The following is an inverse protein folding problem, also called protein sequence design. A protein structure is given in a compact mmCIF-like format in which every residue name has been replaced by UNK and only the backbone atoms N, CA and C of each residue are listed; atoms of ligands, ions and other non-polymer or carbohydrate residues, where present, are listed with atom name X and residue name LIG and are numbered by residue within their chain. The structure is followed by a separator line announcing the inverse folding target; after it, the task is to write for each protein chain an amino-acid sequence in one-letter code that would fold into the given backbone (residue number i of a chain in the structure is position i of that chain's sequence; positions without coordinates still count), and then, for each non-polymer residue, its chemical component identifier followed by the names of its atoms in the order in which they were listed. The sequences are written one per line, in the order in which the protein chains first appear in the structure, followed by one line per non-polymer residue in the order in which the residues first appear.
data_IF_630190469865
#
_entry.id   IF_630190469865
#
_cell.length_a   1.000
_cell.length_b   1.000
_cell.length_c   1.000
_cell.angle_alpha   90.00
_cell.angle_beta   90.00
_cell.angle_gamma   90.00
#
_symmetry.space_group_name_H-M   'P 1'
#
loop_
_entity.id
_entity.type
_entity.pdbx_description
1 polymer ?
#
# COMPACT_ATOMS: atom_id res chain seq x y z
N UNK A 1 34.75 -24.51 -46.58
CA UNK A 1 33.18 -23.88 -46.21
C UNK A 1 32.89 -23.34 -45.63
N UNK A 2 32.55 -24.67 -44.49
CA UNK A 2 32.46 -24.66 -42.78
C UNK A 2 32.76 -23.49 -41.75
N UNK A 3 34.88 -23.52 -42.30
CA UNK A 3 35.47 -22.63 -41.23
C UNK A 3 35.40 -21.16 -42.16
N UNK A 4 35.03 -20.94 -42.99
CA UNK A 4 35.12 -19.80 -43.69
C UNK A 4 33.44 -19.04 -43.04
N UNK A 5 32.29 -19.73 -43.13
CA UNK A 5 31.22 -19.75 -42.02
C UNK A 5 31.54 -19.50 -40.71
N UNK A 6 32.22 -19.95 -40.12
CA UNK A 6 32.54 -19.71 -38.45
C UNK A 6 33.02 -18.34 -38.82
N UNK A 7 33.85 -17.94 -39.55
CA UNK A 7 35.10 -16.79 -39.48
C UNK A 7 33.82 -15.46 -39.75
N UNK A 8 33.21 -15.86 -40.45
CA UNK A 8 32.03 -15.08 -40.92
C UNK A 8 30.88 -14.68 -39.69
N UNK A 9 30.52 -15.80 -38.84
CA UNK A 9 29.60 -15.54 -37.69
C UNK A 9 30.11 -14.90 -36.50
N UNK A 10 31.66 -15.23 -36.72
CA UNK A 10 32.42 -14.92 -35.66
C UNK A 10 33.03 -13.01 -35.55
N UNK A 11 33.38 -12.42 -37.13
CA UNK A 11 33.26 -11.66 -37.55
C UNK A 11 31.79 -10.77 -36.97
N UNK A 12 30.57 -10.95 -37.55
CA UNK A 12 29.17 -10.59 -37.84
C UNK A 12 28.91 -10.37 -35.99
N UNK A 13 29.05 -11.43 -35.15
CA UNK A 13 29.40 -11.70 -33.55
C UNK A 13 30.01 -10.15 -33.03
N UNK A 14 31.31 -9.92 -33.17
CA UNK A 14 32.64 -8.83 -32.92
C UNK A 14 31.87 -7.72 -33.25
N UNK A 15 31.27 -7.47 -34.82
CA UNK A 15 30.92 -6.36 -35.36
C UNK A 15 29.42 -6.15 -34.06
N UNK A 16 28.59 -6.71 -33.73
CA UNK A 16 27.60 -6.66 -33.28
C UNK A 16 27.42 -6.43 -31.85
N UNK A 17 29.10 -6.41 -31.06
CA UNK A 17 29.38 -6.34 -29.76
C UNK A 17 29.49 -5.13 -30.00
N UNK A 18 30.69 -4.62 -30.87
CA UNK A 18 31.11 -3.26 -31.13
C UNK A 18 29.94 -3.00 -31.10
N UNK A 19 29.02 -2.62 -31.99
CA UNK A 19 27.77 -1.73 -32.23
C UNK A 19 26.91 -1.52 -31.46
N UNK A 20 27.14 -2.47 -30.50
CA UNK A 20 26.45 -2.86 -28.88
C UNK A 20 26.72 -1.97 -27.75
N UNK A 21 28.18 -2.15 -27.62
CA UNK A 21 28.77 -1.38 -26.81
C UNK A 21 28.98 0.19 -27.11
N UNK A 22 28.84 0.72 -28.12
CA UNK A 22 29.32 1.91 -28.86
C UNK A 22 27.95 2.67 -28.73
N UNK A 23 26.90 2.25 -28.87
CA UNK A 23 25.59 2.25 -29.18
C UNK A 23 25.38 3.00 -27.25
N UNK A 24 26.03 1.72 -26.95
CA UNK A 24 25.20 1.79 -24.86
C UNK A 24 26.39 2.92 -24.44
N UNK A 25 27.89 2.79 -24.75
CA UNK A 25 28.33 4.46 -25.06
C UNK A 25 27.81 5.59 -25.22
N UNK A 26 27.05 5.83 -26.27
CA UNK A 26 26.68 6.80 -26.73
C UNK A 26 25.45 7.35 -26.16
N UNK A 27 24.55 6.21 -25.09
CA UNK A 27 23.38 6.21 -24.45
C UNK A 27 24.14 6.86 -23.21
N UNK A 28 25.38 6.17 -22.36
CA UNK A 28 25.23 6.35 -21.47
C UNK A 28 26.31 8.09 -21.40
N UNK A 29 26.23 8.50 -22.44
CA UNK A 29 26.91 10.20 -22.73
C UNK A 29 25.96 10.64 -22.57
N UNK A 30 24.03 10.47 -22.83
CA UNK A 30 23.09 11.43 -23.49
C UNK A 30 22.39 11.62 -21.87
N UNK A 31 22.65 10.05 -20.83
CA UNK A 31 22.03 9.78 -19.60
C UNK A 31 23.05 10.93 -18.42
N UNK A 32 24.66 11.34 -18.89
CA UNK A 32 25.00 11.99 -18.01
C UNK A 32 24.78 12.76 -18.23
N UNK A 33 24.75 13.96 -19.48
CA UNK A 33 24.73 15.05 -20.10
C UNK A 33 23.29 15.67 -19.52
N UNK A 34 22.40 14.73 -19.10
CA UNK A 34 20.77 15.71 -18.91
C UNK A 34 20.91 14.99 -17.37
N UNK A 35 21.35 14.25 -16.44
CA UNK A 35 21.43 14.16 -15.62
C UNK A 35 21.26 15.25 -14.45
N UNK A 36 20.60 16.19 -13.73
CA UNK A 36 20.68 17.22 -12.74
C UNK A 36 21.90 16.33 -12.32
N UNK A 37 22.71 17.05 -11.26
CA UNK A 37 24.00 17.02 -10.12
C UNK A 37 22.73 15.95 -8.99
N UNK A 38 23.51 15.13 -8.99
CA UNK A 38 23.58 14.20 -7.52
C UNK A 38 22.48 14.05 -7.12
N UNK A 39 21.71 13.18 -6.73
CA UNK A 39 21.11 12.13 -6.10
C UNK A 39 20.74 10.70 -6.65
N UNK A 40 20.71 9.88 -6.51
CA UNK A 40 20.20 8.69 -6.88
C UNK A 40 19.24 8.92 -6.24
N UNK A 41 17.71 9.39 -6.53
CA UNK A 41 16.37 9.62 -6.25
C UNK A 41 16.32 8.30 -5.08
N UNK A 42 16.79 9.17 -3.58
CA UNK A 42 16.71 8.50 -2.95
C UNK A 42 15.54 7.56 -2.20
N UNK A 43 15.94 6.69 -2.81
CA UNK A 43 14.29 5.39 -2.74
C UNK A 43 14.15 5.81 -0.93
N UNK A 44 12.43 6.44 -1.27
CA UNK A 44 12.49 6.91 -0.42
C UNK A 44 12.61 6.86 1.03
N UNK A 45 12.97 6.83 1.94
CA UNK A 45 13.00 5.88 3.50
C UNK A 45 11.56 6.04 3.79
N UNK A 46 10.35 6.36 3.30
CA UNK A 46 9.06 6.36 3.52
C UNK A 46 8.31 5.85 2.40
N UNK A 47 7.67 4.50 3.17
CA UNK A 47 6.56 4.04 2.15
C UNK A 47 5.35 3.94 2.57
N UNK A 48 4.23 4.55 1.80
CA UNK A 48 3.01 5.06 2.20
C UNK A 48 1.97 4.17 1.12
N UNK A 49 0.97 3.69 1.89
CA UNK A 49 -0.21 2.78 1.44
C UNK A 49 -1.41 3.85 1.93
N UNK A 50 -2.42 3.35 1.20
CA UNK A 50 -4.01 3.54 1.33
C UNK A 50 -4.45 2.41 1.75
N UNK A 51 -5.09 2.08 3.06
CA UNK A 51 -6.24 0.82 3.57
C UNK A 51 -7.49 2.01 3.10
N UNK A 52 -7.98 0.83 2.30
CA UNK A 52 -9.87 1.21 2.02
C UNK A 52 -10.50 0.10 2.72
N UNK A 53 -11.55 0.72 3.45
CA UNK A 53 -12.49 -0.52 3.69
C UNK A 53 -13.93 -0.42 3.07
N UNK A 54 -14.54 -1.33 2.29
CA UNK A 54 -15.70 -0.84 1.59
C UNK A 54 -16.86 -2.23 2.54
N UNK A 55 -18.21 -1.89 2.45
CA UNK A 55 -19.23 -2.74 3.09
C UNK A 55 -18.82 -3.98 2.50
N UNK A 56 -18.72 -4.32 1.28
CA UNK A 56 -19.03 -6.23 0.42
C UNK A 56 -18.12 -5.25 -0.81
N UNK A 57 -16.87 -6.61 -1.03
CA UNK A 57 -16.47 -6.81 -2.49
C UNK A 57 -17.49 -7.94 -2.93
N UNK A 58 -17.23 -7.47 -4.56
CA UNK A 58 -18.26 -7.91 -5.26
C UNK A 58 -20.08 -7.80 -5.19
N UNK A 59 -20.34 -7.08 -4.43
CA UNK A 59 -21.36 -6.45 -4.68
C UNK A 59 -21.68 -5.33 -5.53
N UNK A 60 -23.13 -5.31 -6.16
CA UNK A 60 -23.31 -4.26 -6.91
C UNK A 60 -22.95 -2.94 -7.11
N UNK A 61 -23.03 -1.99 -5.79
CA UNK A 61 -22.25 -0.93 -4.90
C UNK A 61 -21.65 -1.14 -3.64
N UNK A 62 -20.35 -1.28 -4.19
CA UNK A 62 -19.86 -0.92 -2.55
C UNK A 62 -19.54 0.06 -1.93
N UNK A 63 -20.35 0.38 -0.60
CA UNK A 63 -20.11 1.54 0.16
C UNK A 63 -18.59 1.70 0.76
N UNK A 64 -18.30 3.30 0.68
CA UNK A 64 -17.02 3.51 1.71
C UNK A 64 -17.36 3.62 2.83
N UNK A 65 -16.37 2.49 3.98
CA UNK A 65 -17.09 2.64 5.32
C UNK A 65 -15.40 3.28 5.81
N UNK A 66 -14.52 3.40 5.23
CA UNK A 66 -12.79 3.74 5.97
C UNK A 66 -11.82 4.11 5.13
N UNK A 67 -10.93 4.90 5.65
CA UNK A 67 -10.22 4.89 4.62
C UNK A 67 -8.56 5.99 5.44
N UNK A 68 -7.51 4.70 5.63
CA UNK A 68 -6.09 4.64 6.13
C UNK A 68 -5.35 5.15 5.73
N UNK A 69 -4.04 6.02 5.62
CA UNK A 69 -2.91 6.14 5.60
C UNK A 69 -1.59 5.35 6.57
N UNK A 70 -1.46 4.18 5.67
CA UNK A 70 -0.12 3.77 6.55
C UNK A 70 1.40 4.05 5.88
N UNK A 71 1.96 4.84 6.72
CA UNK A 71 3.21 5.82 6.63
C UNK A 71 4.05 4.75 7.42
N UNK A 72 5.69 3.93 6.33
CA UNK A 72 6.08 2.76 7.15
C UNK A 72 7.39 3.34 6.58
N UNK A 73 8.33 4.37 7.73
CA UNK A 73 9.78 4.74 7.98
C UNK A 73 10.70 3.46 7.53
N UNK A 74 11.08 3.66 7.07
CA UNK A 74 12.87 3.04 6.81
C UNK A 74 14.01 3.46 7.73
N UNK A 75 13.58 2.92 9.06
CA UNK A 75 14.87 3.55 10.21
C UNK A 75 15.33 2.22 10.68
N UNK A 76 16.05 2.10 11.13
CA UNK A 76 16.42 0.88 12.12
C UNK A 76 16.33 1.35 13.30
N UNK A 77 15.59 1.09 14.20
CA UNK A 77 14.33 0.41 13.94
C UNK A 77 13.17 0.98 13.14
N UNK A 78 12.20 0.04 12.72
CA UNK A 78 11.46 1.05 11.68
C UNK A 78 10.21 1.66 12.53
N UNK A 79 9.53 2.85 12.00
CA UNK A 79 8.63 3.49 12.58
C UNK A 79 7.26 3.00 11.43
N UNK A 80 6.26 2.68 12.26
CA UNK A 80 4.54 3.15 11.35
C UNK A 80 4.46 3.77 12.08
N UNK A 81 3.26 4.53 10.86
CA UNK A 81 2.00 5.68 11.45
C UNK A 81 0.94 4.96 10.42
N UNK A 82 -0.17 5.08 11.64
CA UNK A 82 -1.66 5.01 10.86
C UNK A 82 -1.94 6.48 10.93
N UNK A 83 -2.70 6.88 10.18
CA UNK A 83 -3.67 8.05 10.10
C UNK A 83 -4.84 8.08 9.55
N UNK A 84 -6.31 8.04 10.43
CA UNK A 84 -7.89 8.22 9.30
C UNK A 84 -7.71 9.11 8.34
N UNK A 85 -7.80 8.78 7.63
CA UNK A 85 -8.30 9.99 6.59
C UNK A 85 -9.85 10.23 5.81
N UNK A 86 -10.24 9.01 6.50
CA UNK A 86 -11.63 8.98 6.53
C UNK A 86 -12.35 7.51 7.19
N UNK A 87 -13.73 8.30 8.17
CA UNK A 87 -14.69 9.49 8.16
C UNK A 87 -13.40 10.21 8.38
N UNK A 88 -13.68 12.09 8.86
CA UNK A 88 -13.13 12.67 9.44
C UNK A 88 -13.31 12.88 10.75
N UNK A 89 -12.36 13.06 11.58
CA UNK A 89 -13.12 13.40 13.60
C UNK A 89 -13.74 14.04 13.77
N UNK A 90 -14.19 15.15 12.92
CA UNK A 90 -15.31 16.25 12.98
C UNK A 90 -16.54 16.30 13.38
N UNK A 91 -17.22 17.09 14.04
CA UNK A 91 -18.46 16.93 14.14
C UNK A 91 -18.89 18.38 12.59
N UNK A 92 -17.79 19.20 12.51
CA UNK A 92 -18.40 20.34 11.08
C UNK A 92 -18.45 18.98 9.78
N UNK A 93 -19.44 19.57 9.20
CA UNK A 93 -20.09 19.02 8.02
C UNK A 93 -19.38 20.01 6.76
N UNK A 94 -17.84 18.97 7.32
CA UNK A 94 -16.84 19.26 5.81
C UNK A 94 -17.23 18.14 4.72
N UNK A 95 -17.65 19.11 4.05
CA UNK A 95 -17.69 18.70 2.50
C UNK A 95 -17.81 17.87 2.17
N UNK A 96 -18.48 16.54 2.44
CA UNK A 96 -18.46 14.99 1.50
C UNK A 96 -16.93 14.79 0.97
N UNK A 97 -16.81 14.29 1.84
CA UNK A 97 -14.79 14.60 1.77
C UNK A 97 -14.72 13.28 0.69
N UNK A 98 -15.26 12.35 0.35
CA UNK A 98 -15.07 10.98 -0.15
C UNK A 98 -16.10 11.10 -1.36
N UNK A 99 -16.96 11.78 -1.33
CA UNK A 99 -18.20 11.64 -2.74
C UNK A 99 -17.61 11.59 -3.80
N UNK A 100 -16.05 11.35 -4.56
CA UNK A 100 -15.41 10.95 -5.25
C UNK A 100 -15.11 9.10 -5.53
N UNK A 101 -15.14 8.95 -4.22
CA UNK A 101 -15.07 7.21 -3.74
C UNK A 101 -15.98 6.40 -4.68
N UNK A 102 -15.46 6.06 -5.71
CA UNK A 102 -16.10 4.57 -6.83
C UNK A 102 -15.10 4.22 -7.15
N UNK A 103 -15.57 2.49 -7.21
CA UNK A 103 -14.98 1.47 -7.51
C UNK A 103 -14.81 1.29 -8.95
N UNK A 104 -14.28 0.75 -9.81
CA UNK A 104 -14.05 0.12 -11.30
C UNK A 104 -14.89 -0.81 -11.36
N UNK A 105 -15.62 -1.09 -12.36
CA UNK A 105 -16.27 -2.42 -12.48
C UNK A 105 -15.97 -3.98 -12.01
N UNK A 106 -14.01 -3.77 -12.04
CA UNK A 106 -13.21 -5.05 -11.39
C UNK A 106 -13.18 -4.80 -10.24
N UNK A 107 -13.77 -3.87 -9.46
CA UNK A 107 -14.11 -3.81 -7.91
C UNK A 107 -12.10 -2.82 -7.60
N UNK A 108 -11.77 -1.94 -8.91
CA UNK A 108 -10.27 -1.84 -8.20
C UNK A 108 -10.91 -0.16 -8.18
N UNK A 109 -9.82 0.33 -7.37
CA UNK A 109 -9.60 1.55 -6.91
C UNK A 109 -9.03 2.57 -8.23
N UNK A 110 -10.00 3.39 -9.12
CA UNK A 110 -9.38 4.44 -9.86
C UNK A 110 -8.33 5.34 -9.63
N UNK A 111 -7.38 5.23 -10.89
CA UNK A 111 -6.42 5.75 -10.11
C UNK A 111 -6.90 7.83 -9.79
N UNK A 112 -7.41 8.36 -10.73
CA UNK A 112 -7.93 9.57 -10.42
C UNK A 112 -8.57 9.64 -8.67
N UNK A 113 -8.96 8.68 -8.08
CA UNK A 113 -9.21 8.58 -6.97
C UNK A 113 -8.31 9.22 -5.95
N UNK A 114 -7.15 8.10 -6.32
CA UNK A 114 -5.89 8.12 -5.52
C UNK A 114 -5.36 9.60 -5.83
N UNK A 115 -5.27 9.67 -6.55
CA UNK A 115 -4.21 11.65 -7.01
C UNK A 115 -5.38 12.51 -6.55
N UNK A 116 -6.04 12.26 -6.20
CA UNK A 116 -7.28 13.09 -5.85
C UNK A 116 -7.08 13.33 -3.98
N UNK A 117 -7.01 11.90 -3.32
CA UNK A 117 -6.33 12.02 -2.33
C UNK A 117 -5.12 12.28 -1.86
N UNK A 118 -3.82 11.58 -2.45
CA UNK A 118 -2.55 12.53 -2.92
C UNK A 118 -2.69 13.75 -2.47
N UNK A 119 -3.33 15.12 -3.90
CA UNK A 119 -3.04 16.33 -3.71
C UNK A 119 -4.20 16.72 -2.06
N UNK A 120 -5.05 15.98 -1.77
CA UNK A 120 -5.87 16.96 -0.66
C UNK A 120 -4.93 16.55 0.51
N UNK A 121 -4.36 15.49 0.43
CA UNK A 121 -3.21 15.52 2.10
C UNK A 121 -1.81 16.00 2.04
N UNK A 122 -1.67 16.18 0.45
CA UNK A 122 0.02 16.37 0.28
C UNK A 122 0.59 14.95 0.43
N UNK A 123 0.31 14.24 -0.11
CA UNK A 123 0.74 12.57 0.15
C UNK A 123 1.10 12.10 -0.93
N UNK A 124 2.11 11.30 -1.29
CA UNK A 124 3.03 10.18 -2.49
C UNK A 124 2.26 8.65 -1.89
N UNK A 125 1.55 8.26 -2.54
CA UNK A 125 1.36 7.06 -2.44
C UNK A 125 1.95 5.51 -3.00
N UNK A 126 2.41 4.69 -2.49
CA UNK A 126 3.24 3.34 -2.63
C UNK A 126 2.16 2.01 -3.61
N UNK A 127 0.55 2.53 -3.09
CA UNK A 127 -0.27 1.98 -3.89
C UNK A 127 -1.38 1.58 -2.57
N UNK A 128 -2.11 0.57 -2.46
CA UNK A 128 -3.10 0.39 -1.56
C UNK A 128 -3.48 -0.71 -1.53
N UNK A 129 -4.48 -1.27 -0.19
CA UNK A 129 -5.03 -2.36 0.30
C UNK A 129 -6.53 -1.77 0.14
N UNK A 130 -7.47 -3.02 0.01
CA UNK A 130 -8.99 -3.07 -0.69
C UNK A 130 -9.77 -4.47 0.49
N UNK A 131 -9.91 -4.07 1.10
CA UNK A 131 -10.83 -4.77 2.07
C UNK A 131 -12.59 -4.63 2.11
N UNK A 132 -13.15 -5.85 2.52
CA UNK A 132 -14.31 -5.16 3.05
C UNK A 132 -14.44 -5.35 4.46
N UNK A 133 -15.85 -5.67 4.88
CA UNK A 133 -16.30 -6.01 6.42
C UNK A 133 -15.98 -7.42 6.63
N UNK A 134 -16.08 -8.23 5.76
CA UNK A 134 -15.31 -9.71 6.16
C UNK A 134 -14.60 -9.77 6.34
N UNK A 135 -13.29 -9.49 5.92
CA UNK A 135 -12.06 -8.99 5.83
C UNK A 135 -11.98 -8.57 7.02
N UNK A 136 -11.97 -7.04 7.48
CA UNK A 136 -11.96 -6.58 8.59
C UNK A 136 -12.06 -7.05 9.63
N UNK A 137 -13.61 -7.76 9.66
CA UNK A 137 -13.84 -8.55 10.82
C UNK A 137 -13.17 -10.10 10.87
N UNK A 138 -12.41 -10.76 10.06
CA UNK A 138 -11.89 -11.60 10.22
C UNK A 138 -10.03 -11.85 10.44
N UNK A 139 -9.82 -10.69 10.61
CA UNK A 139 -8.81 -9.64 10.48
C UNK A 139 -8.88 -9.77 12.35
N UNK A 140 -9.57 -9.37 13.02
CA UNK A 140 -9.55 -8.59 14.30
C UNK A 140 -9.78 -9.62 15.48
N UNK A 141 -10.93 -10.91 14.85
CA UNK A 141 -11.08 -12.48 14.97
C UNK A 141 -9.20 -12.56 15.74
N UNK A 142 -8.73 -12.71 14.59
CA UNK A 142 -7.25 -13.33 14.79
C UNK A 142 -6.55 -12.36 15.30
N UNK A 143 -6.95 -11.00 15.48
CA UNK A 143 -5.96 -10.22 16.60
C UNK A 143 -6.80 -10.67 17.88
N UNK A 144 -7.43 -11.41 18.15
CA UNK A 144 -7.87 -11.99 19.45
C UNK A 144 -9.15 -10.28 20.00
N UNK A 145 -9.77 -9.89 19.00
CA UNK A 145 -10.45 -8.27 19.15
C UNK A 145 -11.77 -9.20 19.23
N UNK A 146 -12.62 -8.88 19.79
CA UNK A 146 -14.19 -9.09 19.98
C UNK A 146 -15.13 -8.49 18.67
N UNK A 147 -15.64 -9.36 18.35
CA UNK A 147 -16.45 -9.32 16.55
C UNK A 147 -17.25 -7.61 16.71
N UNK A 148 -16.60 -7.25 16.08
CA UNK A 148 -17.39 -5.53 16.12
C UNK A 148 -18.42 -5.86 14.62
N UNK A 149 -19.56 -5.32 14.84
CA UNK A 149 -20.60 -5.33 14.14
C UNK A 149 -20.22 -3.98 13.14
N UNK A 150 -19.50 -4.30 12.05
CA UNK A 150 -19.53 -2.79 10.70
C UNK A 150 -20.74 -2.56 10.33
N UNK A 151 -20.94 -1.07 10.10
CA UNK A 151 -22.01 -0.73 9.12
C UNK A 151 -21.81 -1.10 8.07
N UNK A 152 -23.33 -2.09 7.51
CA UNK A 152 -23.43 -2.46 6.10
C UNK A 152 -23.92 -0.69 5.34
N UNK A 153 -23.69 0.12 5.87
CA UNK A 153 -24.38 1.42 5.30
C UNK A 153 -23.18 2.48 5.23
N UNK A 154 -22.94 3.57 4.60
CA UNK A 154 -22.06 4.44 4.39
C UNK A 154 -21.76 5.39 5.73
N UNK A 155 -21.53 5.45 6.62
CA UNK A 155 -21.63 6.34 8.10
C UNK A 155 -22.61 7.31 7.78
N UNK A 156 -23.78 7.44 7.40
CA UNK A 156 -24.39 8.84 7.72
C UNK A 156 -24.61 9.84 8.74
N UNK A 157 -24.09 9.57 10.11
CA UNK A 157 -24.88 9.96 10.98
C UNK A 157 -23.13 10.32 11.73
N UNK A 158 -23.28 11.57 12.03
CA UNK A 158 -21.87 11.99 12.99
C UNK A 158 -21.53 11.16 14.64
N UNK A 159 -22.59 10.23 14.72
CA UNK A 159 -22.45 8.71 15.52
C UNK A 159 -21.70 7.72 14.99
N UNK A 160 -22.65 7.64 13.91
CA UNK A 160 -21.65 6.20 13.58
C UNK A 160 -20.24 6.96 12.86
N UNK A 161 -20.16 7.81 12.28
CA UNK A 161 -18.83 7.89 12.06
C UNK A 161 -17.17 7.88 13.53
N UNK A 162 -18.00 8.08 14.39
CA UNK A 162 -17.36 8.34 15.48
C UNK A 162 -17.51 6.82 16.17
N UNK A 163 -18.14 6.21 15.77
CA UNK A 163 -18.53 4.63 16.35
C UNK A 163 -17.17 4.25 15.11
N UNK A 164 -16.92 4.23 14.11
CA UNK A 164 -16.34 3.65 12.81
C UNK A 164 -15.14 4.32 13.16
N UNK A 165 -14.46 5.59 13.52
CA UNK A 165 -13.39 5.98 13.73
C UNK A 165 -12.61 5.27 15.32
N UNK A 166 -13.43 5.37 16.46
CA UNK A 166 -12.91 4.37 17.36
C UNK A 166 -13.13 3.23 17.56
N UNK A 167 -13.74 2.49 16.51
CA UNK A 167 -13.29 0.87 16.45
C UNK A 167 -12.02 0.46 15.54
N UNK A 168 -11.74 1.34 14.06
CA UNK A 168 -10.72 1.19 13.61
C UNK A 168 -9.74 1.58 14.20
N UNK A 169 -9.63 2.85 15.03
CA UNK A 169 -8.58 3.14 16.48
C UNK A 169 -7.85 2.24 16.90
N UNK A 170 -8.89 1.20 17.58
CA UNK A 170 -8.93 0.39 18.44
C UNK A 170 -8.66 -0.50 17.95
N UNK A 171 -8.80 -1.22 16.51
CA UNK A 171 -8.44 -2.24 15.81
C UNK A 171 -6.94 -2.28 15.22
N UNK A 172 -6.46 -1.25 14.94
CA UNK A 172 -5.23 -0.61 14.42
C UNK A 172 -4.31 -0.32 15.82
N UNK A 173 -4.99 -0.18 16.42
CA UNK A 173 -3.89 0.03 17.88
C UNK A 173 -3.58 -1.38 18.39
N UNK A 174 -4.65 -2.20 18.21
CA UNK A 174 -4.44 -3.88 18.48
C UNK A 174 -3.14 -4.54 17.93
N UNK A 175 -3.00 -4.26 16.47
CA UNK A 175 -2.34 -4.52 15.65
C UNK A 175 -0.95 -3.93 15.87
N UNK A 176 -0.87 -2.49 16.01
CA UNK A 176 0.46 -2.03 16.61
C UNK A 176 0.90 -2.70 17.27
N UNK A 177 0.31 -3.00 19.00
CA UNK A 177 0.69 -3.91 20.16
C UNK A 177 0.87 -4.82 19.87
N UNK A 178 0.36 -6.22 19.34
CA UNK A 178 0.60 -7.36 18.94
C UNK A 178 2.21 -7.18 17.86
N UNK A 179 2.37 -6.29 16.86
CA UNK A 179 3.48 -6.34 16.18
C UNK A 179 4.52 -5.84 17.05
N UNK A 180 4.31 -5.20 17.90
CA UNK A 180 5.39 -4.32 18.56
C UNK A 180 5.94 -5.32 20.00
N UNK A 181 4.70 -6.20 20.45
CA UNK A 181 5.45 -7.37 21.35
C UNK A 181 5.80 -8.82 20.42
N UNK A 182 5.33 -9.13 19.63
CA UNK A 182 5.57 -10.48 18.65
C UNK A 182 6.03 -10.49 17.48
N UNK A 183 6.39 -9.23 17.17
CA UNK A 183 6.96 -9.43 15.52
C UNK A 183 5.80 -9.30 14.76
N UNK A 184 6.50 -8.93 13.35
CA UNK A 184 5.49 -8.68 12.34
C UNK A 184 4.99 -9.45 11.63
N UNK A 185 6.36 -10.88 11.27
CA UNK A 185 6.13 -12.27 10.81
C UNK A 185 4.89 -13.21 11.88
N UNK A 186 4.97 -12.72 13.23
CA UNK A 186 4.16 -13.43 13.94
C UNK A 186 2.72 -13.17 13.81
N UNK A 187 2.32 -12.01 14.00
CA UNK A 187 1.10 -11.11 13.32
C UNK A 187 0.58 -11.63 11.77
N UNK A 188 1.49 -11.65 10.96
CA UNK A 188 0.94 -12.18 9.46
C UNK A 188 0.96 -13.53 8.92
N UNK A 189 1.19 -14.34 10.14
CA UNK A 189 1.23 -15.63 9.69
C UNK A 189 -0.13 -16.21 10.48
N UNK A 190 -0.50 -15.40 11.60
CA UNK A 190 -1.88 -15.32 12.28
C UNK A 190 -3.11 -15.33 11.08
N UNK A 191 -2.98 -14.36 10.11
CA UNK A 191 -3.71 -14.37 8.94
C UNK A 191 -4.19 -15.60 7.67
N UNK A 192 -5.06 -15.92 7.89
CA UNK A 192 -5.95 -17.00 6.83
C UNK A 192 -5.74 -16.20 5.85
N UNK A 193 -4.79 -16.40 4.78
CA UNK A 193 -5.27 -15.69 3.95
C UNK A 193 -5.62 -16.30 2.39
N UNK A 194 -6.16 -17.54 3.05
CA UNK A 194 -6.76 -18.69 1.95
C UNK A 194 -8.40 -18.30 2.23
N UNK A 195 -8.86 -17.40 3.50
CA UNK A 195 -10.30 -16.89 3.36
C UNK A 195 -10.36 -15.49 2.85
N UNK A 196 -9.17 -14.75 2.73
CA UNK A 196 -9.35 -13.49 2.24
C UNK A 196 -9.67 -12.99 0.91
N UNK A 197 -8.22 -14.14 0.66
CA UNK A 197 -8.14 -14.01 -1.52
C UNK A 197 -9.04 -15.02 -2.30
N UNK A 198 -9.32 -14.43 -3.41
CA UNK A 198 -8.93 -12.85 -3.94
C UNK A 198 -10.23 -11.79 -3.51
N UNK A 199 -11.76 -12.74 -3.21
CA UNK A 199 -12.75 -12.40 -3.14
C UNK A 199 -12.66 -10.95 -1.99
N UNK A 200 -12.50 -11.01 -0.93
CA UNK A 200 -12.57 -10.35 0.29
C UNK A 200 -11.28 -8.92 0.57
N UNK A 201 -10.17 -9.42 -0.07
CA UNK A 201 -8.74 -8.82 0.10
C UNK A 201 -8.45 -8.00 -1.74
N UNK A 202 -8.11 -6.87 -2.51
CA UNK A 202 -7.42 -6.74 -3.45
C UNK A 202 -6.21 -5.46 -3.51
N UNK A 203 -5.54 -5.54 -3.94
CA UNK A 203 -4.22 -4.90 -3.83
C UNK A 203 -3.46 -4.37 -5.31
N UNK A 204 -3.08 -3.01 -5.31
CA UNK A 204 -2.32 -2.85 -6.33
C UNK A 204 -0.56 -3.07 -5.99
N UNK A 205 -0.53 -3.04 -4.75
CA UNK A 205 0.97 -3.14 -4.70
C UNK A 205 1.55 -4.68 -5.05
N UNK A 206 2.50 -4.74 -5.98
CA UNK A 206 3.53 -5.99 -6.34
C UNK A 206 3.38 -6.29 -5.37
N UNK A 207 3.18 -7.95 -5.76
CA UNK A 207 4.35 -9.42 -5.62
C UNK A 207 5.89 -8.79 -4.34
N UNK A 208 6.94 -8.12 -4.90
CA UNK A 208 7.34 -7.80 -4.99
C UNK A 208 7.70 -6.87 -3.94
N UNK A 209 6.98 -5.38 -4.22
CA UNK A 209 6.85 -4.51 -3.11
C UNK A 209 6.46 -5.31 -1.85
N UNK A 210 5.48 -5.67 -2.01
CA UNK A 210 5.06 -6.37 -0.22
C UNK A 210 5.88 -7.39 0.14
N UNK A 211 6.60 -8.44 -0.80
CA UNK A 211 7.56 -8.97 -0.06
C UNK A 211 8.59 -8.38 0.78
N UNK A 212 9.09 -7.45 -0.02
CA UNK A 212 10.11 -6.28 0.40
C UNK A 212 9.81 -5.83 1.65
N UNK A 213 8.28 -5.06 1.61
CA UNK A 213 8.17 -4.24 2.70
C UNK A 213 7.81 -5.70 4.05
N UNK A 214 7.50 -6.83 3.69
CA UNK A 214 7.14 -8.13 5.19
C UNK A 214 8.55 -8.75 5.43
N UNK A 215 9.50 -8.33 4.41
CA UNK A 215 10.35 -9.19 4.96
C UNK A 215 11.55 -8.11 5.53
N UNK A 216 11.49 -6.67 5.34
CA UNK A 216 12.10 -5.24 5.81
C UNK A 216 11.41 -5.23 7.48
N UNK A 217 10.00 -5.74 7.68
CA UNK A 217 9.44 -4.78 8.79
C UNK A 217 9.89 -6.72 9.65
N UNK A 218 9.95 -7.72 9.18
CA UNK A 218 10.16 -8.75 10.17
C UNK A 218 11.71 -9.37 10.21
N UNK A 219 12.65 -8.59 9.51
CA UNK A 219 14.24 -8.90 9.85
C UNK A 219 14.55 -7.51 10.95
N UNK A 220 13.39 -6.81 11.03
CA UNK A 220 13.71 -5.99 12.48
C UNK A 220 13.65 -6.82 14.04
N UNK A 221 13.86 -6.81 14.75
CA UNK A 221 13.76 -7.48 16.06
C UNK A 221 12.60 -7.09 16.90
N UNK A 222 12.33 -5.63 16.51
CA UNK A 222 11.49 -4.74 17.44
C UNK A 222 11.44 -3.58 16.17
N UNK A 223 10.14 -3.16 16.31
CA UNK A 223 8.99 -1.79 15.59
C UNK A 223 9.84 -1.03 16.50
N UNK A 224 9.91 -0.16 15.78
CA UNK A 224 10.69 1.65 16.88
C UNK A 224 9.64 2.44 17.43
N UNK A 225 8.33 2.79 16.61
CA UNK A 225 7.52 3.10 17.05
C UNK A 225 6.08 2.43 15.98
N UNK A 226 4.88 2.28 16.51
CA UNK A 226 3.35 2.27 15.85
C UNK A 226 2.47 2.98 16.32
N UNK A 227 2.48 4.30 15.76
CA UNK A 227 1.19 5.16 15.98
C UNK A 227 0.58 5.25 15.40
N UNK A 228 -0.72 5.98 16.06
CA UNK A 228 -2.13 5.68 15.58
C UNK A 228 -3.04 7.06 15.66
N UNK A 229 -3.28 7.60 14.64
CA UNK A 229 -3.95 9.43 14.44
C UNK A 229 -5.31 9.75 14.03
N UNK A 230 -6.37 9.96 14.78
CA UNK A 230 -7.72 10.21 13.94
C UNK A 230 -7.11 11.99 13.39
N UNK A 231 -7.05 11.87 12.04
CA UNK A 231 -6.92 12.88 11.02
C UNK A 231 -7.87 13.99 12.11
N UNK A 232 -7.45 15.37 12.24
CA UNK A 232 -8.44 16.70 12.86
C UNK A 232 -9.10 16.87 11.32
#
# INVERSE_FOLDING_TARGET
MKKIALALVALLFLVSVYFGFQAAAHLDGHLKKTAPNNSLEGVSAQQNYLIFQVSELGGESPLLVSVWGLFVHDAAPPHLAFVSLYPPAGTEQEDDSFSFFRLTRDARIPDRVIKKIERKYHIETNGYFLVDNFSASSIETWLGLENASFPSQPPLSPSERQTILSHNQRAISQFCAQISQNGVDQVINQIHWTDLLPEHFLTNVSTELWLQAVNKLASSPKIGSCEVFIGQ
#
